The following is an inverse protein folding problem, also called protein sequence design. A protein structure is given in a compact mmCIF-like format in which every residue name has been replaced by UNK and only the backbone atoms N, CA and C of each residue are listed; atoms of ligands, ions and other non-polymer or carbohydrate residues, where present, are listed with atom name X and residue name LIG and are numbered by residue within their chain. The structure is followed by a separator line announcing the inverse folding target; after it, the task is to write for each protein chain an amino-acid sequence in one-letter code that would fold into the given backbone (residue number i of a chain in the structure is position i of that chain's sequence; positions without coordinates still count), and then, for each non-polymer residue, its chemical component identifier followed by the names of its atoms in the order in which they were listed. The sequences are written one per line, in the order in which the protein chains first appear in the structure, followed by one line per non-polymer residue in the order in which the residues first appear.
data_IF_176549258547
#
_entry.id   IF_176549258547
#
_cell.length_a   1.000
_cell.length_b   1.000
_cell.length_c   1.000
_cell.angle_alpha   90.00
_cell.angle_beta   90.00
_cell.angle_gamma   90.00
#
_symmetry.space_group_name_H-M   'P 1'
#
loop_
_entity.id
_entity.type
_entity.pdbx_description
1 polymer ?
#
# COMPACT_ATOMS: atom_id res chain seq x y z
N UNK A 1 47.20 -0.02 -1.77
CA UNK A 1 46.11 -0.77 -2.27
C UNK A 1 45.53 0.27 -3.45
N UNK A 2 45.94 0.74 -4.75
CA UNK A 2 45.44 1.94 -5.29
C UNK A 2 45.28 1.29 -6.70
N UNK A 3 43.64 0.76 -7.10
CA UNK A 3 43.00 0.38 -8.47
C UNK A 3 41.48 0.03 -7.85
N UNK A 4 40.48 0.89 -7.68
CA UNK A 4 38.88 0.44 -7.38
C UNK A 4 38.04 0.83 -8.57
N UNK A 5 38.57 0.90 -9.69
CA UNK A 5 38.06 1.38 -10.81
C UNK A 5 39.12 1.02 -12.13
N UNK A 6 39.54 -0.54 -11.84
CA UNK A 6 39.77 -0.82 -13.30
C UNK A 6 38.93 -1.78 -13.91
N UNK A 7 38.47 -1.61 -15.10
CA UNK A 7 37.75 -2.71 -16.02
C UNK A 7 38.96 -3.60 -16.78
N UNK A 8 38.69 -4.62 -16.14
CA UNK A 8 39.68 -6.04 -16.72
C UNK A 8 39.37 -6.69 -18.09
N UNK A 9 40.31 -6.38 -19.44
CA UNK A 9 39.55 -7.34 -20.19
C UNK A 9 40.34 -8.75 -20.47
N UNK A 10 39.44 -9.99 -20.88
CA UNK A 10 41.14 -11.19 -20.48
C UNK A 10 41.05 -11.10 -22.37
N UNK A 11 40.85 -10.52 -23.08
CA UNK A 11 41.30 -10.66 -24.49
C UNK A 11 42.47 -10.41 -24.69
N UNK A 12 42.47 -8.61 -24.30
CA UNK A 12 43.97 -8.28 -24.45
C UNK A 12 44.91 -7.87 -22.77
N UNK A 13 44.77 -8.75 -21.95
CA UNK A 13 45.26 -8.90 -20.50
C UNK A 13 45.72 -7.65 -20.52
N UNK A 14 44.46 -6.37 -20.52
CA UNK A 14 44.82 -4.77 -20.05
C UNK A 14 44.22 -4.52 -18.82
N UNK A 15 44.38 -3.79 -17.71
CA UNK A 15 43.51 -3.17 -16.77
C UNK A 15 43.31 -1.92 -17.34
N UNK A 16 42.06 -1.44 -17.82
CA UNK A 16 41.57 -0.41 -18.16
C UNK A 16 41.15 0.27 -17.26
N UNK A 17 41.54 1.77 -16.66
CA UNK A 17 41.45 2.47 -15.74
C UNK A 17 39.87 3.29 -16.06
N UNK A 18 38.82 2.63 -15.83
CA UNK A 18 37.26 3.12 -16.61
C UNK A 18 37.13 4.44 -16.27
N UNK A 19 37.04 5.40 -17.15
CA UNK A 19 36.63 6.51 -17.38
C UNK A 19 34.99 6.91 -16.93
N UNK A 20 34.91 7.65 -15.65
CA UNK A 20 33.31 7.83 -15.72
C UNK A 20 32.14 8.55 -16.53
N UNK A 21 32.91 9.25 -17.86
CA UNK A 21 32.08 9.37 -18.71
C UNK A 21 31.28 9.02 -19.81
N UNK A 22 31.39 7.43 -20.19
CA UNK A 22 30.79 6.38 -20.90
C UNK A 22 30.25 5.79 -19.91
N UNK A 23 29.19 5.45 -19.55
CA UNK A 23 28.39 4.35 -18.62
C UNK A 23 28.49 2.56 -19.42
N UNK A 24 28.76 2.69 -20.71
CA UNK A 24 29.03 1.27 -21.65
C UNK A 24 30.55 1.49 -22.09
N UNK A 25 31.66 0.80 -21.80
CA UNK A 25 32.77 0.53 -22.65
C UNK A 25 32.39 0.32 -24.24
N UNK A 26 32.91 1.01 -25.25
CA UNK A 26 32.94 0.51 -26.70
C UNK A 26 33.23 -0.35 -27.03
N UNK A 27 32.44 -1.69 -27.89
CA UNK A 27 32.50 -2.72 -28.37
C UNK A 27 34.53 -3.04 -28.89
N UNK A 28 34.89 -1.83 -29.03
CA UNK A 28 35.97 -1.85 -29.83
C UNK A 28 37.31 -2.06 -28.90
N UNK A 29 37.32 -1.53 -27.37
CA UNK A 29 38.14 -1.31 -26.44
C UNK A 29 37.72 -3.17 -26.11
N UNK A 30 36.58 -3.30 -25.32
CA UNK A 30 36.92 -4.78 -24.83
C UNK A 30 35.38 -5.58 -25.05
N UNK A 31 34.96 -7.06 -25.63
CA UNK A 31 33.50 -7.42 -25.65
C UNK A 31 32.93 -7.72 -24.65
N UNK A 32 31.86 -7.25 -24.12
CA UNK A 32 31.36 -7.10 -23.02
C UNK A 32 31.14 -8.35 -22.36
N UNK A 33 31.31 -9.66 -23.12
CA UNK A 33 31.41 -10.88 -22.83
C UNK A 33 32.83 -11.10 -21.65
N UNK A 34 33.63 -10.16 -22.42
CA UNK A 34 35.03 -10.82 -21.94
C UNK A 34 35.65 -9.46 -20.79
N UNK A 35 34.84 -8.16 -20.72
CA UNK A 35 34.84 -7.55 -19.80
C UNK A 35 34.87 -7.60 -18.40
N UNK A 36 35.05 -7.68 -17.50
CA UNK A 36 35.12 -8.08 -15.90
C UNK A 36 35.46 -6.79 -15.12
N UNK A 37 34.12 -6.50 -13.89
CA UNK A 37 34.25 -5.44 -13.01
C UNK A 37 35.26 -6.04 -12.25
N UNK A 38 35.97 -4.89 -12.02
CA UNK A 38 36.58 -4.88 -10.02
C UNK A 38 37.52 -5.98 -10.24
N UNK A 39 38.17 -6.81 -9.18
CA UNK A 39 38.90 -8.09 -9.07
C UNK A 39 38.50 -9.21 -10.07
N UNK A 40 38.26 -8.58 -10.74
CA UNK A 40 37.91 -10.43 -11.98
C UNK A 40 36.91 -11.17 -11.24
N UNK A 41 36.27 -10.59 -10.66
CA UNK A 41 35.01 -11.76 -10.30
C UNK A 41 33.93 -11.89 -11.25
N UNK A 42 33.19 -10.91 -11.54
CA UNK A 42 32.12 -10.76 -12.11
C UNK A 42 32.15 -10.06 -13.67
N UNK A 43 31.36 -10.82 -14.58
CA UNK A 43 31.22 -10.44 -16.05
C UNK A 43 30.24 -9.13 -16.23
N UNK A 44 30.77 -7.90 -17.08
CA UNK A 44 29.95 -7.22 -16.84
C UNK A 44 28.59 -7.04 -17.71
N UNK A 45 28.87 -8.07 -18.47
CA UNK A 45 27.24 -8.75 -19.07
C UNK A 45 26.56 -9.08 -17.93
N UNK A 46 26.64 -10.02 -17.19
CA UNK A 46 25.84 -10.61 -16.26
C UNK A 46 25.75 -9.56 -15.50
N UNK A 47 26.40 -8.36 -14.90
CA UNK A 47 25.70 -7.40 -14.25
C UNK A 47 24.69 -6.42 -14.64
N UNK A 48 24.80 -6.58 -15.98
CA UNK A 48 23.91 -5.72 -16.70
C UNK A 48 22.37 -6.26 -17.00
N UNK A 49 22.47 -7.36 -16.97
CA UNK A 49 21.54 -8.55 -17.35
C UNK A 49 20.60 -8.59 -15.90
N UNK A 50 21.34 -8.97 -14.63
CA UNK A 50 20.68 -8.75 -13.33
C UNK A 50 19.79 -7.63 -12.82
N UNK A 51 20.63 -6.14 -13.23
CA UNK A 51 20.14 -5.61 -12.37
C UNK A 51 18.68 -5.15 -13.05
N UNK A 52 19.26 -5.04 -14.84
CA UNK A 52 17.78 -4.89 -15.61
C UNK A 52 16.55 -5.64 -14.75
N UNK A 53 16.66 -6.98 -15.11
CA UNK A 53 16.15 -8.35 -14.64
C UNK A 53 15.45 -7.68 -12.52
N UNK A 54 16.12 -7.22 -11.99
CA UNK A 54 15.98 -6.91 -10.61
C UNK A 54 15.02 -5.63 -11.10
N UNK A 55 15.00 -4.78 -11.48
CA UNK A 55 14.50 -3.21 -11.80
C UNK A 55 13.21 -3.92 -12.64
N UNK A 56 12.82 -4.77 -13.48
CA UNK A 56 11.67 -5.19 -14.26
C UNK A 56 10.78 -5.80 -12.91
N UNK A 57 11.70 -6.58 -11.93
CA UNK A 57 10.64 -7.49 -10.90
C UNK A 57 10.49 -5.88 -10.10
N UNK A 58 10.69 -5.40 -9.62
CA UNK A 58 10.59 -4.36 -9.05
C UNK A 58 9.27 -3.70 -9.32
N UNK A 59 9.09 -3.52 -10.57
CA UNK A 59 8.51 -2.84 -11.48
C UNK A 59 6.65 -3.30 -11.59
N UNK A 60 7.39 -4.28 -11.83
CA UNK A 60 5.84 -5.53 -12.35
C UNK A 60 5.51 -5.65 -10.54
N UNK A 61 6.65 -5.87 -9.47
CA UNK A 61 5.54 -5.78 -7.97
C UNK A 61 4.75 -4.64 -7.75
N UNK A 62 5.77 -3.70 -8.03
CA UNK A 62 4.65 -2.22 -7.60
C UNK A 62 3.73 -2.44 -8.46
N UNK A 63 3.31 -2.38 -9.67
CA UNK A 63 2.58 -2.52 -10.68
C UNK A 63 1.41 -3.14 -10.08
N UNK A 64 1.37 -4.77 -10.16
CA UNK A 64 0.73 -5.38 -9.35
C UNK A 64 0.43 -5.22 -7.98
N UNK A 65 0.92 -4.74 -7.14
CA UNK A 65 0.72 -3.87 -5.92
C UNK A 65 -0.56 -2.81 -6.08
N UNK A 66 0.12 -1.88 -6.86
CA UNK A 66 -0.50 -0.69 -7.30
C UNK A 66 -2.22 -1.28 -8.01
N UNK A 67 -2.64 -2.15 -8.69
CA UNK A 67 -3.40 -2.56 -9.32
C UNK A 67 -4.55 -3.69 -8.50
N UNK A 68 -3.67 -4.45 -7.72
CA UNK A 68 -4.30 -5.43 -6.76
C UNK A 68 -4.76 -4.86 -5.75
N UNK A 69 -3.57 -4.46 -4.90
CA UNK A 69 -4.13 -4.29 -3.31
C UNK A 69 -4.71 -2.73 -3.28
N UNK A 70 -4.60 -1.63 -3.95
CA UNK A 70 -5.00 -0.45 -3.46
C UNK A 70 -6.75 -0.59 -4.14
N UNK A 71 -7.27 -1.14 -5.72
CA UNK A 71 -7.80 -1.94 -5.97
C UNK A 71 -8.68 -2.45 -5.64
N UNK A 72 -8.33 -3.35 -4.49
CA UNK A 72 -8.93 -4.89 -3.79
C UNK A 72 -9.04 -3.58 -2.47
N UNK A 73 -8.51 -3.05 -1.68
CA UNK A 73 -8.85 -1.96 -0.73
C UNK A 73 -11.10 -1.37 -1.03
N UNK A 74 -10.68 -0.65 -2.11
CA UNK A 74 -11.75 0.06 -2.41
C UNK A 74 -13.31 -0.88 -2.33
N UNK A 75 -13.06 -2.38 -3.13
CA UNK A 75 -13.62 -3.49 -3.16
C UNK A 75 -14.09 -4.62 -1.70
N UNK A 76 -13.20 -4.56 -0.68
CA UNK A 76 -13.61 -5.24 0.30
C UNK A 76 -13.87 -4.40 1.57
N UNK A 77 -13.52 -2.90 1.11
CA UNK A 77 -14.26 -1.95 2.49
C UNK A 77 -15.86 -1.72 2.00
N UNK A 78 -16.43 -1.81 0.83
CA UNK A 78 -17.31 -1.30 0.69
C UNK A 78 -18.53 -2.77 1.02
N UNK A 79 -18.12 -3.92 0.60
CA UNK A 79 -18.20 -5.18 0.96
C UNK A 79 -18.37 -4.91 3.08
N UNK A 80 -17.18 -4.92 3.99
CA UNK A 80 -17.57 -4.92 4.77
C UNK A 80 -18.46 -3.31 5.15
N UNK A 81 -18.31 -2.18 4.59
CA UNK A 81 -18.76 -0.71 5.27
C UNK A 81 -20.78 -1.16 5.07
N UNK A 82 -20.92 -1.84 4.15
CA UNK A 82 -22.49 -2.15 3.97
C UNK A 82 -22.70 -3.00 4.76
N UNK A 83 -22.00 -4.13 5.59
CA UNK A 83 -22.38 -5.26 6.50
C UNK A 83 -22.27 -4.34 7.97
N UNK A 84 -21.82 -3.61 8.18
CA UNK A 84 -21.58 -2.72 9.10
C UNK A 84 -22.61 -1.78 9.72
N UNK A 85 -23.42 -1.28 8.23
CA UNK A 85 -23.97 -0.37 8.54
C UNK A 85 -25.64 -1.04 8.58
N UNK A 86 -25.72 -2.00 7.99
CA UNK A 86 -26.81 -2.95 8.40
C UNK A 86 -26.91 -3.45 9.84
N UNK A 87 -25.91 -3.70 10.22
CA UNK A 87 -25.78 -3.97 11.83
C UNK A 87 -26.05 -2.74 12.52
N UNK A 88 -25.75 -1.55 12.35
CA UNK A 88 -26.24 -0.35 13.14
C UNK A 88 -27.32 0.06 12.72
N UNK A 89 -27.81 -0.25 11.48
CA UNK A 89 -29.58 0.31 11.40
C UNK A 89 -30.17 -0.95 12.16
N UNK A 90 -29.73 -1.87 12.10
CA UNK A 90 -30.98 -3.00 12.76
C UNK A 90 -30.60 -2.67 14.63
N UNK A 91 -29.62 -2.24 15.21
CA UNK A 91 -29.68 -1.80 16.86
C UNK A 91 -29.97 -0.36 16.79
N UNK A 92 -29.76 0.16 16.06
CA UNK A 92 -30.81 1.61 15.96
C UNK A 92 -32.53 1.22 15.99
N UNK A 93 -32.85 0.17 14.90
CA UNK A 93 -34.26 0.48 15.13
C UNK A 93 -34.84 -0.43 16.25
N UNK A 94 -33.61 -1.25 16.85
CA UNK A 94 -34.40 -2.05 17.80
C UNK A 94 -34.16 -0.81 19.08
N UNK A 95 -33.40 -0.19 19.12
CA UNK A 95 -33.35 1.19 20.13
C UNK A 95 -34.35 1.76 20.30
N UNK A 96 -35.31 2.52 18.74
CA UNK A 96 -36.32 3.16 18.61
C UNK A 96 -37.39 2.64 18.99
N UNK A 97 -37.49 1.53 19.17
CA UNK A 97 -38.13 0.13 19.13
C UNK A 97 -38.82 0.10 20.83
N UNK A 98 -37.65 0.25 21.45
CA UNK A 98 -37.56 0.18 23.20
C UNK A 98 -37.94 1.81 23.36
N UNK A 99 -37.58 2.49 22.60
CA UNK A 99 -37.52 3.87 23.68
C UNK A 99 -38.97 4.29 23.13
N UNK A 100 -39.74 3.71 21.91
CA UNK A 100 -41.49 4.00 21.62
C UNK A 100 -42.26 3.69 22.61
N UNK A 101 -42.07 2.16 22.72
CA UNK A 101 -42.39 0.87 23.87
C UNK A 101 -42.22 1.83 25.10
N UNK A 102 -41.18 2.57 25.67
CA UNK A 102 -40.71 2.85 27.20
C UNK A 102 -41.69 4.65 26.89
N UNK A 103 -41.95 5.48 26.17
CA UNK A 103 -42.60 6.55 25.86
C UNK A 103 -44.29 6.18 26.30
N UNK A 104 -44.63 5.14 25.36
CA UNK A 104 -45.83 4.72 25.41
C UNK A 104 -46.65 4.23 26.86
N UNK A 105 -45.64 3.58 27.25
CA UNK A 105 -45.92 2.76 28.74
C UNK A 105 -45.81 4.26 29.36
N UNK A 106 -45.48 5.31 29.60
CA UNK A 106 -45.13 6.38 30.26
C UNK A 106 -46.72 7.05 30.14
N UNK A 107 -46.77 7.16 28.87
CA UNK A 107 -47.86 8.17 28.43
C UNK A 107 -49.08 7.49 29.49
N UNK A 108 -49.42 6.10 28.88
CA UNK A 108 -50.22 5.37 29.85
C UNK A 108 -50.17 5.50 31.31
N UNK A 109 -49.31 5.74 31.82
CA UNK A 109 -49.60 5.76 33.31
C UNK A 109 -49.72 7.41 33.74
N UNK A 110 -49.41 8.21 32.54
CA UNK A 110 -49.48 9.86 32.88
C UNK A 110 -50.69 10.10 32.52
N UNK A 111 -51.51 9.06 31.67
CA UNK A 111 -53.10 9.66 31.23
C UNK A 111 -53.90 9.27 32.36
N UNK A 112 -53.29 8.19 33.29
CA UNK A 112 -54.33 7.04 34.11
C UNK A 112 -54.00 8.00 35.64
N UNK A 113 -53.10 8.90 35.75
CA UNK A 113 -53.31 9.40 36.94
C UNK A 113 -53.30 11.32 36.19
N UNK A 114 -54.04 11.32 35.24
CA UNK A 114 -54.48 12.76 34.94
C UNK A 114 -53.01 13.97 34.58
N UNK A 115 -52.22 13.06 34.99
CA UNK A 115 -51.21 14.10 34.60
C UNK A 115 -50.71 14.76 33.49
N UNK A 116 -51.62 14.38 32.59
CA UNK A 116 -51.46 14.67 31.14
C UNK A 116 -51.18 16.44 30.60
N UNK A 117 -51.54 17.47 31.55
CA UNK A 117 -51.07 18.82 31.44
C UNK A 117 -49.66 18.94 31.36
N UNK A 118 -49.05 20.25 31.10
CA UNK A 118 -47.96 20.29 31.26
C UNK A 118 -47.37 20.56 32.73
N UNK A 119 -46.38 19.94 32.78
CA UNK A 119 -44.82 19.89 33.80
C UNK A 119 -45.05 21.13 34.86
N UNK A 120 -45.54 21.19 35.79
CA UNK A 120 -45.43 22.22 36.85
C UNK A 120 -44.49 23.23 36.91
N UNK A 121 -43.01 22.16 36.57
CA UNK A 121 -41.74 22.48 36.55
C UNK A 121 -40.83 22.75 35.37
N UNK A 122 -41.55 22.62 34.09
CA UNK A 122 -41.10 23.11 32.94
C UNK A 122 -40.81 24.78 32.72
N UNK A 123 -41.71 25.33 33.64
CA UNK A 123 -41.16 27.06 34.08
C UNK A 123 -39.76 27.16 34.66
N UNK A 124 -39.29 26.59 35.21
CA UNK A 124 -37.57 26.43 35.72
C UNK A 124 -36.57 26.06 34.64
N UNK A 125 -36.98 25.50 33.41
CA UNK A 125 -35.88 25.11 32.58
C UNK A 125 -35.50 25.81 31.45
#
# INVERSE_FOLDING_TARGET
LKNVSCLWCTTTKLCLTYPAKTILPPHSLCPLNDARWGLCWMNFKILIITLSVICGVIIISLVICMFCCCKCENFGSKRFEAKMQRRADKTKAKQEERRAEMKERHQEIRSKYGLSGPNPYSKFS
#
